data_IF_298457252032
#
_entry.id   IF_298457252032
#
_cell.length_a   1.000
_cell.length_b   1.000
_cell.length_c   1.000
_cell.angle_alpha   90.00
_cell.angle_beta   90.00
_cell.angle_gamma   90.00
#
_symmetry.space_group_name_H-M   'P 1'
#
loop_
_entity.id
_entity.type
_entity.pdbx_description
1 polymer ?
#
# COMPACT_ATOMS: atom_id res chain seq x y z
N UNK A 1 1.24 11.50 -15.99
CA UNK A 1 1.10 13.10 -15.48
C UNK A 1 -0.07 13.11 -14.36
N UNK A 2 0.90 13.51 -13.29
CA UNK A 2 -0.25 14.25 -12.29
C UNK A 2 -0.54 13.23 -11.23
N UNK A 3 -0.54 12.12 -11.37
CA UNK A 3 -0.77 11.29 -10.18
C UNK A 3 0.21 11.55 -8.44
N UNK A 4 0.94 11.88 -8.48
CA UNK A 4 2.05 11.92 -8.00
C UNK A 4 1.99 12.79 -7.14
N UNK A 5 0.87 12.03 -5.18
CA UNK A 5 1.34 12.60 -4.43
C UNK A 5 2.50 13.56 -3.66
N UNK A 6 2.62 14.16 -3.58
CA UNK A 6 3.45 14.74 -3.12
C UNK A 6 3.84 14.76 -1.88
N UNK A 7 4.88 15.22 -1.10
CA UNK A 7 5.52 14.38 0.53
C UNK A 7 4.13 15.31 1.10
N UNK A 8 4.10 16.37 1.07
CA UNK A 8 2.72 17.15 1.75
C UNK A 8 1.39 16.52 1.61
N UNK A 9 1.19 15.73 0.57
CA UNK A 9 -0.21 15.27 0.64
C UNK A 9 -0.26 14.09 0.90
N UNK A 10 1.10 13.17 1.51
CA UNK A 10 1.01 12.23 1.83
C UNK A 10 0.84 12.07 3.26
N UNK A 11 1.86 13.47 3.79
CA UNK A 11 1.41 13.30 4.99
C UNK A 11 0.52 13.60 5.82
N UNK A 12 -0.28 14.82 5.28
CA UNK A 12 -2.12 15.36 4.65
C UNK A 12 -2.87 13.91 5.25
N UNK A 13 -2.70 12.86 3.84
CA UNK A 13 -3.58 11.70 4.22
C UNK A 13 -3.17 10.80 5.04
N UNK A 14 -2.17 10.80 5.83
CA UNK A 14 -1.92 10.54 7.21
C UNK A 14 -2.47 10.87 8.41
N UNK A 15 -2.30 12.10 8.42
CA UNK A 15 -2.84 12.86 9.35
C UNK A 15 -4.32 12.68 9.59
N UNK A 16 -5.09 12.86 8.59
CA UNK A 16 -6.76 12.52 8.13
C UNK A 16 -6.76 11.30 8.90
N UNK A 17 -5.91 10.48 9.15
CA UNK A 17 -6.43 8.85 9.43
C UNK A 17 -5.90 9.19 10.72
N UNK A 18 -5.88 9.79 11.62
CA UNK A 18 -5.12 10.07 13.04
C UNK A 18 -3.79 9.41 13.02
N UNK A 19 -2.69 9.16 12.35
CA UNK A 19 -0.93 9.03 11.58
C UNK A 19 -0.42 9.98 11.69
N UNK A 20 0.20 10.23 12.97
CA UNK A 20 1.31 11.21 13.13
C UNK A 20 2.80 10.68 12.09
N UNK A 21 2.89 11.10 10.81
CA UNK A 21 4.38 10.59 10.20
C UNK A 21 5.86 10.83 10.77
N UNK A 22 5.34 11.81 11.63
CA UNK A 22 6.97 11.90 12.93
C UNK A 22 6.85 11.30 13.89
N UNK A 23 5.97 10.24 14.51
CA UNK A 23 5.82 9.37 15.22
C UNK A 23 5.89 7.65 14.87
N UNK A 24 5.75 7.53 13.96
CA UNK A 24 6.39 6.39 12.97
C UNK A 24 7.33 6.24 13.39
N UNK A 25 7.42 5.07 13.77
CA UNK A 25 9.16 4.15 14.24
C UNK A 25 9.92 4.01 12.80
N UNK A 26 11.12 4.32 13.01
CA UNK A 26 12.20 3.93 12.17
C UNK A 26 12.34 3.03 11.73
N UNK A 27 12.92 2.98 10.59
CA UNK A 27 13.06 1.19 10.07
C UNK A 27 12.81 0.24 11.02
N UNK A 28 12.60 -0.36 10.73
CA UNK A 28 12.54 -2.11 11.48
C UNK A 28 14.01 -2.83 11.65
N UNK A 29 14.38 -3.22 13.02
CA UNK A 29 15.67 -3.42 13.51
C UNK A 29 15.77 -4.58 12.99
N UNK A 30 15.14 -5.51 12.80
CA UNK A 30 14.69 -7.28 12.82
C UNK A 30 13.81 -7.33 11.59
N UNK A 31 13.94 -8.59 10.75
CA UNK A 31 13.03 -9.28 10.42
C UNK A 31 12.45 -10.72 10.28
N UNK A 32 11.62 -11.10 10.44
CA UNK A 32 11.53 -12.62 10.05
C UNK A 32 11.98 -13.51 9.29
N UNK A 33 12.82 -12.84 8.02
CA UNK A 33 13.57 -13.08 7.07
C UNK A 33 15.14 -13.83 7.32
N UNK A 34 15.30 -13.25 8.23
CA UNK A 34 16.41 -12.78 8.81
C UNK A 34 17.44 -11.75 8.91
N UNK A 35 18.58 -11.50 9.29
CA UNK A 35 19.21 -10.15 9.22
C UNK A 35 19.13 -9.15 7.98
N UNK A 36 18.45 -7.98 8.22
CA UNK A 36 18.44 -7.09 7.09
C UNK A 36 19.89 -6.69 6.32
N UNK A 37 19.73 -6.65 5.03
CA UNK A 37 20.80 -6.16 4.35
C UNK A 37 20.14 -4.71 3.86
N UNK A 38 19.24 -4.75 3.33
CA UNK A 38 18.89 -3.50 2.50
C UNK A 38 17.89 -3.21 3.02
N UNK A 39 17.85 -1.69 3.43
CA UNK A 39 15.66 -1.55 3.71
C UNK A 39 16.01 0.32 3.04
N UNK A 40 14.62 0.22 2.22
CA UNK A 40 14.39 0.94 1.75
C UNK A 40 12.62 1.74 1.93
N UNK A 41 12.68 2.78 2.37
CA UNK A 41 11.39 3.49 2.94
C UNK A 41 10.41 4.00 2.21
N UNK A 42 9.61 2.98 2.01
CA UNK A 42 7.68 3.26 1.06
C UNK A 42 7.22 4.31 1.30
N UNK A 43 7.06 4.29 2.33
CA UNK A 43 6.47 5.67 2.99
C UNK A 43 6.33 5.41 4.62
N UNK A 44 6.34 6.29 5.27
CA UNK A 44 6.28 6.12 6.73
C UNK A 44 5.42 5.33 7.29
N UNK A 45 5.91 4.21 7.95
CA UNK A 45 5.25 2.86 8.46
C UNK A 45 5.79 1.93 7.45
N UNK A 46 6.11 2.03 6.12
CA UNK A 46 6.21 0.59 5.36
C UNK A 46 7.66 0.60 4.69
N UNK A 47 8.30 -0.24 4.73
CA UNK A 47 9.46 -0.42 4.27
C UNK A 47 9.62 -1.79 3.40
N UNK A 48 10.69 -1.39 2.73
CA UNK A 48 10.92 -2.55 1.50
C UNK A 48 12.29 -2.96 1.99
N UNK A 49 12.42 -4.34 2.42
CA UNK A 49 13.70 -5.08 3.28
C UNK A 49 14.17 -6.05 2.50
N UNK A 50 15.21 -6.27 2.26
CA UNK A 50 15.83 -7.52 1.71
C UNK A 50 16.63 -8.12 3.06
N UNK A 51 17.43 -9.25 3.04
CA UNK A 51 18.28 -10.03 3.55
C UNK A 51 19.26 -11.12 2.56
N UNK A 52 19.96 -12.07 3.11
CA UNK A 52 21.00 -12.66 2.22
C UNK A 52 19.79 -13.61 1.53
N UNK A 53 18.35 -14.19 1.91
CA UNK A 53 18.00 -14.80 1.52
C UNK A 53 16.72 -15.57 0.69
N UNK A 54 15.72 -13.90 1.67
CA UNK A 54 14.41 -13.77 1.28
C UNK A 54 14.22 -11.73 1.54
N UNK A 55 13.37 -11.70 1.09
CA UNK A 55 12.65 -10.48 1.61
C UNK A 55 11.47 -9.62 1.68
N UNK A 56 10.59 -8.84 1.72
CA UNK A 56 9.10 -8.65 1.74
C UNK A 56 9.32 -7.42 1.84
N UNK A 57 7.90 -6.82 1.99
CA UNK A 57 7.65 -5.56 2.74
C UNK A 57 7.11 -5.82 4.00
N UNK A 58 7.30 -5.01 5.02
CA UNK A 58 7.20 -4.67 6.43
C UNK A 58 6.03 -3.65 6.84
N UNK A 59 5.11 -3.40 7.04
CA UNK A 59 4.14 -2.69 7.39
C UNK A 59 3.98 -2.05 9.00
N UNK A 60 3.91 -1.03 9.63
CA UNK A 60 3.89 -0.74 10.63
C UNK A 60 2.44 -1.27 11.29
N UNK A 61 2.10 -2.15 12.07
CA UNK A 61 0.73 -2.14 12.76
C UNK A 61 -0.28 -1.30 12.65
N UNK A 62 0.31 0.52 13.47
CA UNK A 62 -0.92 1.18 12.95
C UNK A 62 -1.35 1.39 11.50
N UNK A 63 -0.07 1.68 10.35
CA UNK A 63 -0.35 2.19 9.48
C UNK A 63 -1.16 0.68 8.87
N UNK A 64 -0.93 -0.39 8.83
CA UNK A 64 -1.59 -1.53 8.40
C UNK A 64 -3.19 -1.36 8.71
N UNK A 65 -3.34 -1.13 9.88
CA UNK A 65 -4.76 -1.19 10.65
C UNK A 65 -5.40 0.06 9.98
N UNK A 66 -4.69 1.23 9.56
CA UNK A 66 -5.75 2.25 8.97
C UNK A 66 -5.92 2.30 7.68
N UNK A 67 -5.13 2.11 6.43
CA UNK A 67 -5.13 2.06 5.11
C UNK A 67 -5.07 0.64 4.48
N UNK A 68 -4.74 -0.79 5.29
CA UNK A 68 -5.27 -1.53 4.44
C UNK A 68 -6.42 -2.20 4.67
N UNK A 69 -6.34 -2.93 3.58
CA UNK A 69 -8.37 -3.61 3.66
C UNK A 69 -8.30 -4.64 4.52
N UNK A 70 -9.26 -5.01 4.71
CA UNK A 70 -9.30 -6.86 5.37
C UNK A 70 -8.83 -7.88 4.88
N UNK A 71 -9.02 -7.70 3.65
CA UNK A 71 -7.95 -9.06 2.63
C UNK A 71 -6.71 -9.19 2.41
N UNK A 72 -5.92 -7.83 2.31
CA UNK A 72 -4.84 -7.34 2.32
C UNK A 72 -4.58 -7.64 3.46
N UNK A 73 -4.92 -7.42 4.27
CA UNK A 73 -4.08 -7.68 5.83
C UNK A 73 -3.68 -9.30 6.17
N UNK A 74 -5.18 -10.31 5.71
CA UNK A 74 -5.14 -11.64 5.96
C UNK A 74 -3.72 -12.31 4.73
N UNK A 75 -3.72 -11.49 3.87
CA UNK A 75 -2.43 -12.20 3.06
C UNK A 75 -0.80 -11.55 4.10
N UNK A 76 -1.15 -10.96 4.80
CA UNK A 76 0.74 -10.64 5.80
C UNK A 76 0.43 -11.39 7.05
N UNK A 77 1.40 -11.79 7.55
CA UNK A 77 1.48 -12.21 8.89
C UNK A 77 2.15 -10.90 9.75
N UNK A 78 1.56 -10.91 11.25
CA UNK A 78 2.24 -10.58 12.18
C UNK A 78 3.68 -10.99 12.66
N UNK A 79 4.38 -9.69 12.75
CA UNK A 79 6.07 -10.13 13.60
C UNK A 79 6.31 -8.65 14.03
N UNK A 80 6.66 -8.66 15.56
CA UNK A 80 7.24 -7.54 16.51
C UNK A 80 6.62 -6.43 16.02
N UNK A 81 5.16 -5.93 15.95
CA UNK A 81 4.84 -4.92 15.36
C UNK A 81 4.35 -4.49 14.03
N UNK A 82 4.79 -5.65 13.08
CA UNK A 82 5.04 -5.23 11.52
C UNK A 82 3.89 -6.35 11.15
N UNK A 83 3.14 -6.03 10.23
CA UNK A 83 2.37 -7.06 8.91
C UNK A 83 3.39 -7.02 7.95
N UNK A 84 4.18 -8.39 8.02
CA UNK A 84 5.13 -8.83 6.67
C UNK A 84 4.82 -9.46 6.06
N UNK A 85 4.88 -8.85 4.22
CA UNK A 85 4.28 -9.78 3.44
C UNK A 85 5.83 -10.16 2.57
N UNK A 86 5.92 -11.66 2.51
CA UNK A 86 6.97 -12.17 1.68
C UNK A 86 7.55 -11.81 0.52
N UNK A 87 8.58 -11.44 -0.15
CA UNK A 87 8.06 -10.89 -1.65
C UNK A 87 8.14 -11.70 -2.80
N UNK A 88 8.21 -13.32 -2.80
CA UNK A 88 8.00 -14.29 -3.60
C UNK A 88 6.38 -14.25 -3.63
N UNK A 89 5.55 -13.40 -3.27
CA UNK A 89 4.40 -14.48 -2.68
C UNK A 89 2.90 -12.82 -2.67
N UNK A 90 3.63 -12.28 -1.35
CA UNK A 90 2.30 -11.37 -0.27
C UNK A 90 2.88 -9.89 -0.82
N UNK A 91 4.12 -8.95 -1.19
CA UNK A 91 4.81 -8.55 -1.02
C UNK A 91 3.96 -7.52 -2.01
N UNK A 92 3.53 -8.58 -3.41
CA UNK A 92 2.38 -7.13 -4.30
C UNK A 92 1.03 -6.87 -3.96
N UNK A 93 0.38 -7.32 -3.09
CA UNK A 93 -0.38 -7.21 -2.27
C UNK A 93 -0.33 -5.51 -1.25
N UNK A 94 0.51 -5.71 -0.60
CA UNK A 94 1.12 -4.68 0.21
C UNK A 94 1.56 -3.54 -0.99
N UNK A 95 1.85 -3.69 -1.87
CA UNK A 95 2.79 -2.63 -2.46
C UNK A 95 1.00 -1.88 -3.28
N UNK A 96 0.44 -2.96 -4.00
CA UNK A 96 -1.16 -2.54 -4.92
C UNK A 96 -1.77 -1.76 -3.60
N UNK A 97 -1.72 -2.00 -2.38
CA UNK A 97 -2.37 -1.26 -1.25
C UNK A 97 -2.16 0.12 -1.39
N UNK A 98 -0.96 0.22 -1.38
CA UNK A 98 0.29 1.63 -1.26
C UNK A 98 -0.14 2.55 -2.50
N UNK A 99 0.27 2.15 -3.34
CA UNK A 99 -0.09 2.74 -4.81
C UNK A 99 -1.79 3.06 -4.86
N UNK A 100 -2.46 2.42 -4.29
CA UNK A 100 -4.12 2.51 -4.75
C UNK A 100 -4.16 3.80 -3.54
N UNK A 101 -3.39 4.14 -2.73
CA UNK A 101 -3.58 5.28 -1.23
C UNK A 101 -2.71 6.44 -2.12
N UNK A 102 -1.98 6.36 -3.03
CA UNK A 102 -0.70 6.98 -3.32
C UNK A 102 0.32 7.54 -2.70
N UNK A 103 0.36 6.28 -1.62
CA UNK A 103 1.44 6.26 -0.70
C UNK A 103 2.82 5.97 -1.35
N UNK A 104 2.84 5.24 -2.07
CA UNK A 104 3.86 4.78 -3.24
C UNK A 104 3.68 4.56 -4.42
N UNK A 105 4.68 5.31 -4.99
CA UNK A 105 4.69 5.36 -6.60
C UNK A 105 5.43 4.24 -7.41
N UNK A 106 5.05 3.61 -8.40
CA UNK A 106 5.17 2.84 -9.37
C UNK A 106 6.77 3.42 -9.88
N UNK A 107 8.11 2.33 -9.58
CA UNK A 107 9.04 2.81 -10.24
C UNK A 107 8.87 3.00 -12.11
N UNK A 108 9.75 4.24 -12.85
CA UNK A 108 9.84 3.99 -13.60
C UNK A 108 11.48 4.14 -13.87
N UNK A 109 11.72 3.48 -14.61
CA UNK A 109 13.25 3.45 -14.64
C UNK A 109 13.75 2.83 -15.78
N UNK A 110 15.20 2.07 -15.81
CA UNK A 110 15.86 1.41 -17.03
C UNK A 110 15.11 -0.42 -17.15
N UNK A 111 14.29 -0.67 -15.88
CA UNK A 111 13.82 -1.93 -16.22
C UNK A 111 12.13 -1.82 -16.32
N UNK A 112 11.58 -0.67 -15.91
CA UNK A 112 9.97 -0.28 -15.96
C UNK A 112 9.82 0.72 -16.73
N UNK A 113 9.04 0.68 -17.94
CA UNK A 113 8.56 1.28 -18.73
C UNK A 113 7.32 1.93 -17.61
N UNK A 114 6.44 3.88 -18.09
CA UNK A 114 5.30 3.21 -17.33
C UNK A 114 4.30 2.89 -17.36
N UNK A 115 3.79 2.26 -16.20
CA UNK A 115 2.57 1.96 -16.07
C UNK A 115 3.26 -0.20 -16.27
N UNK A 116 4.65 -0.06 -16.62
CA UNK A 116 4.22 -2.00 -16.67
C UNK A 116 4.93 -2.26 -15.84
N UNK A 117 5.45 -1.32 -14.14
CA UNK A 117 5.29 -2.20 -13.10
C UNK A 117 4.60 -2.90 -12.48
N UNK A 118 3.23 -1.56 -12.69
CA UNK A 118 1.52 -1.92 -11.95
C UNK A 118 1.18 -2.91 -12.47
N UNK A 119 1.27 -2.83 -14.08
CA UNK A 119 0.99 -4.20 -15.06
C UNK A 119 1.34 -5.52 -13.99
N UNK A 120 2.64 -5.72 -14.40
CA UNK A 120 3.40 -6.80 -13.48
C UNK A 120 2.83 -7.43 -11.93
N UNK A 121 2.44 -5.93 -11.44
CA UNK A 121 1.92 -6.16 -9.60
C UNK A 121 0.47 -7.08 -10.37
N UNK A 122 -0.19 -6.28 -11.15
CA UNK A 122 -1.83 -6.93 -11.57
C UNK A 122 -1.67 -8.17 -11.67
N UNK A 123 -0.76 -8.41 -12.84
CA UNK A 123 -0.50 -9.89 -13.21
C UNK A 123 -0.74 -10.82 -12.00
N UNK A 124 0.56 -10.78 -11.16
CA UNK A 124 0.72 -11.38 -10.04
C UNK A 124 -0.11 -11.90 -9.39
N UNK A 125 -1.16 -10.54 -8.80
CA UNK A 125 -2.25 -10.40 -7.99
C UNK A 125 -3.40 -11.39 -8.19
N UNK A 126 -3.69 -11.15 -9.84
CA UNK A 126 -4.34 -12.29 -10.45
C UNK A 126 -4.50 -13.54 -10.44
N UNK A 127 -3.22 -13.77 -10.22
CA UNK A 127 -2.97 -15.52 -10.76
C UNK A 127 -2.45 -15.81 -9.65
N UNK A 128 -2.00 -15.04 -8.17
CA UNK A 128 -1.96 -15.85 -6.67
C UNK A 128 -2.83 -15.29 -5.59
N UNK A 129 -3.52 -14.25 -5.77
CA UNK A 129 -4.36 -13.59 -4.78
C UNK A 129 -5.73 -13.25 -5.54
N UNK A 130 -6.24 -14.07 -6.16
CA UNK A 130 -7.56 -14.06 -7.01
C UNK A 130 -8.65 -13.23 -5.72
N UNK A 131 -8.95 -13.98 -4.64
CA UNK A 131 -9.90 -13.01 -3.35
C UNK A 131 -9.32 -11.77 -3.59
N UNK A 132 -7.76 -11.47 -2.77
CA UNK A 132 -7.39 -10.03 -2.93
C UNK A 132 -8.04 -9.58 -3.99
N UNK A 133 -7.96 -9.56 -5.31
CA UNK A 133 -8.12 -9.09 -6.39
C UNK A 133 -9.53 -8.71 -7.13
N UNK A 134 -10.40 -9.30 -6.87
CA UNK A 134 -11.77 -9.57 -6.51
C UNK A 134 -12.17 -8.77 -5.61
N UNK A 135 -11.96 -8.40 -4.37
CA UNK A 135 -12.21 -7.62 -3.17
C UNK A 135 -11.85 -6.59 -3.62
N UNK A 136 -10.55 -5.71 -4.16
CA UNK A 136 -10.24 -5.07 -4.73
C UNK A 136 -11.26 -3.91 -5.74
N UNK A 137 -11.26 -4.86 -6.90
CA UNK A 137 -11.87 -4.49 -8.21
C UNK A 137 -13.83 -4.19 -7.44
N UNK A 138 -14.06 -4.85 -6.81
CA UNK A 138 -15.36 -4.93 -5.87
C UNK A 138 -15.67 -3.10 -5.37
N UNK A 139 -14.56 -3.12 -4.48
CA UNK A 139 -14.55 -1.76 -3.70
C UNK A 139 -14.03 -0.60 -4.78
N UNK A 140 -13.11 -0.81 -5.83
CA UNK A 140 -12.99 0.49 -6.35
C UNK A 140 -14.53 0.74 -7.53
N UNK A 141 -15.27 -0.13 -7.87
CA UNK A 141 -16.10 0.00 -8.43
C UNK A 141 -17.35 0.40 -7.67
N UNK A 142 -17.49 0.23 -6.12
CA UNK A 142 -18.39 0.79 -5.50
C UNK A 142 -17.68 2.36 -5.61
N UNK A 143 -16.45 2.60 -5.15
CA UNK A 143 -15.99 4.17 -5.03
C UNK A 143 -16.71 4.72 -6.09
N UNK A 144 -16.41 4.20 -7.11
CA UNK A 144 -16.89 4.84 -8.63
C UNK A 144 -18.48 5.25 -8.80
N UNK A 145 -19.39 4.73 -7.72
CA UNK A 145 -20.92 5.16 -8.01
C UNK A 145 -20.94 6.26 -6.99
N UNK A 146 -20.67 5.99 -5.76
CA UNK A 146 -20.53 6.87 -4.87
C UNK A 146 -20.12 8.34 -5.07
N UNK A 147 -19.48 8.78 -5.47
CA UNK A 147 -18.89 10.36 -5.72
C UNK A 147 -19.99 11.56 -6.46
N UNK A 148 -20.74 10.26 -7.28
CA UNK A 148 -22.07 11.40 -8.44
C UNK A 148 -22.91 11.54 -7.46
N UNK A 149 -23.32 10.60 -6.54
CA UNK A 149 -25.00 10.95 -5.81
C UNK A 149 -24.81 11.59 -4.68
N UNK A 150 -23.59 11.98 -4.02
CA UNK A 150 -23.82 12.95 -2.92
C UNK A 150 -23.28 14.18 -3.64
N UNK A 151 -22.44 14.52 -4.77
CA UNK A 151 -22.54 16.01 -5.82
C UNK A 151 -24.23 16.40 -5.81
N UNK A 152 -25.00 15.40 -6.21
CA UNK A 152 -26.21 15.72 -6.92
C UNK A 152 -27.02 16.43 -5.52
N UNK A 153 -26.96 15.53 -4.63
CA UNK A 153 -27.70 15.77 -3.40
C UNK A 153 -27.57 17.11 -2.64
N UNK A 154 -25.98 17.33 -2.64
CA UNK A 154 -25.00 18.66 -2.50
C UNK A 154 -25.85 19.79 -2.94
N UNK A 155 -26.32 19.64 -4.28
CA UNK A 155 -26.42 20.91 -5.60
C UNK A 155 -27.97 21.07 -5.09
N UNK A 156 -28.64 20.48 -5.06
CA UNK A 156 -30.36 20.11 -4.78
C UNK A 156 -30.65 21.28 -3.04
N UNK A 157 -29.93 20.68 -2.30
CA UNK A 157 -29.89 21.64 -1.20
C UNK A 157 -29.24 23.12 -0.67
N UNK A 158 -28.29 23.48 -1.94
CA UNK A 158 -28.35 24.82 -1.83
C UNK A 158 -29.32 26.05 -2.69
N UNK A 159 -30.37 25.06 -3.38
CA UNK A 159 -31.40 26.01 -3.72
C UNK A 159 -32.44 26.17 -3.05
#
# INVERSE_FOLDING_TARGET
>A
VGSEMCIRDRVQYLEQRGIDPNKMELEPADSPWGEIQTCHTLCPGAYSVSTAGHGGVMVSRELADKVLCKEAKTCGFMERGYLCFEEDCAAPVALRELMDRGLYQAPVNEYFAPGEYEAVINDSLQTFHPEYWQAREKMRAEKARTPHSKTAKHKERER
#
